data_IF_044890155917
#
_entry.id   IF_044890155917
#
_cell.length_a   1.000
_cell.length_b   1.000
_cell.length_c   1.000
_cell.angle_alpha   90.00
_cell.angle_beta   90.00
_cell.angle_gamma   90.00
#
_symmetry.space_group_name_H-M   'P 1'
#
loop_
_entity.id
_entity.type
_entity.pdbx_description
1 polymer ?
#
# COMPACT_ATOMS: atom_id res chain seq x y z
N UNK A 1 9.06 2.71 -2.49
CA UNK A 1 8.34 1.73 -3.90
C UNK A 1 7.32 2.78 -4.16
N UNK A 2 7.28 3.24 -5.74
CA UNK A 2 6.54 3.16 -6.64
C UNK A 2 6.29 1.52 -7.70
N UNK A 3 4.81 1.57 -7.86
CA UNK A 3 4.79 0.41 -8.99
C UNK A 3 3.56 0.66 -9.67
N UNK A 4 3.61 0.10 -10.68
CA UNK A 4 2.30 -0.13 -11.48
C UNK A 4 1.12 -0.93 -10.45
N UNK A 5 0.23 -1.18 -11.64
CA UNK A 5 -1.24 -1.65 -11.17
C UNK A 5 -0.59 -3.46 -11.38
N UNK A 6 -0.07 -3.71 -12.33
CA UNK A 6 -0.03 -4.88 -12.61
C UNK A 6 1.48 -5.46 -11.72
N UNK A 7 2.59 -4.88 -11.32
CA UNK A 7 3.29 -5.19 -10.50
C UNK A 7 2.68 -5.44 -9.06
N UNK A 8 1.85 -4.46 -8.76
CA UNK A 8 1.50 -4.55 -7.35
C UNK A 8 0.46 -6.00 -7.33
N UNK A 9 -0.36 -6.19 -8.29
CA UNK A 9 -0.90 -7.57 -8.47
C UNK A 9 0.49 -8.99 -8.00
N UNK A 10 1.34 -8.75 -9.02
CA UNK A 10 2.74 -9.96 -8.67
C UNK A 10 3.08 -9.47 -7.08
N UNK A 11 3.13 -8.36 -6.63
CA UNK A 11 4.03 -8.09 -5.52
C UNK A 11 3.20 -8.71 -4.02
N UNK A 12 4.47 -9.24 -3.50
CA UNK A 12 4.78 -9.68 -1.96
C UNK A 12 4.49 -8.46 -1.75
N UNK A 13 3.31 -7.85 -0.50
CA UNK A 13 3.42 -6.70 0.34
C UNK A 13 4.32 -6.90 1.44
N UNK A 14 4.12 -7.94 2.12
CA UNK A 14 5.08 -8.30 3.16
C UNK A 14 6.78 -8.24 3.61
N UNK A 15 6.78 -9.31 2.21
CA UNK A 15 8.41 -9.01 2.06
C UNK A 15 9.06 -7.82 1.36
N UNK A 16 8.23 -6.97 1.14
CA UNK A 16 8.41 -5.47 0.41
C UNK A 16 9.23 -4.53 1.89
N UNK A 17 8.18 -4.58 2.90
CA UNK A 17 7.94 -4.08 4.04
C UNK A 17 9.23 -4.49 4.98
N UNK A 18 9.31 -5.81 4.93
CA UNK A 18 10.27 -6.41 5.86
C UNK A 18 11.49 -6.21 4.88
N UNK A 19 11.89 -5.86 3.15
CA UNK A 19 13.02 -5.39 3.09
C UNK A 19 13.66 -4.10 3.45
N UNK A 20 13.02 -3.51 4.46
CA UNK A 20 12.80 -2.14 5.12
C UNK A 20 12.06 -0.65 3.77
N UNK A 21 11.34 -0.84 2.87
CA UNK A 21 10.62 -0.23 2.55
C UNK A 21 9.51 0.13 3.53
N UNK A 22 9.26 1.75 3.33
CA UNK A 22 8.10 1.96 4.55
C UNK A 22 6.78 2.55 3.95
N UNK A 23 6.80 2.54 2.00
CA UNK A 23 5.69 2.87 1.52
C UNK A 23 5.65 2.47 0.16
N UNK A 24 4.21 1.70 -0.47
CA UNK A 24 4.20 1.35 -1.78
C UNK A 24 2.96 2.01 -2.14
N UNK A 25 3.35 2.71 -3.77
CA UNK A 25 2.52 3.91 -3.90
C UNK A 25 2.08 3.30 -5.30
N UNK A 26 1.06 3.28 -6.10
CA UNK A 26 0.38 2.50 -7.16
C UNK A 26 0.43 3.76 -8.23
N UNK A 27 1.53 3.93 -8.99
CA UNK A 27 1.11 4.39 -9.88
C UNK A 27 0.20 5.22 -10.90
N UNK A 28 -0.68 3.74 -11.35
CA UNK A 28 -1.93 4.04 -12.08
C UNK A 28 -2.92 4.04 -11.29
N UNK A 29 -2.97 4.00 -9.88
CA UNK A 29 -3.51 3.95 -8.92
C UNK A 29 -3.92 5.41 -7.83
N UNK A 30 -4.79 5.01 -7.35
CA UNK A 30 -5.39 6.39 -6.21
C UNK A 30 -4.89 5.77 -5.11
N UNK A 31 -4.40 5.00 -4.74
CA UNK A 31 -3.63 4.30 -3.64
C UNK A 31 -2.39 4.41 -3.09
N UNK A 32 -2.12 4.82 -2.11
CA UNK A 32 -0.81 4.55 -1.46
C UNK A 32 -0.57 3.79 -0.02
N UNK A 33 0.48 2.77 0.29
CA UNK A 33 0.30 1.88 1.13
C UNK A 33 1.36 2.14 2.09
N UNK A 34 0.93 2.50 3.45
CA UNK A 34 2.12 3.39 5.08
C UNK A 34 2.61 1.61 5.64
N UNK A 35 3.39 1.74 6.11
CA UNK A 35 3.75 0.93 7.34
C UNK A 35 4.43 1.43 8.36
N UNK A 36 3.70 2.13 9.48
CA UNK A 36 3.83 2.77 10.20
C UNK A 36 3.67 2.61 11.76
N UNK A 37 4.36 2.69 12.52
CA UNK A 37 4.48 2.08 14.05
C UNK A 37 3.98 0.46 14.02
N UNK A 38 4.31 -0.19 12.96
CA UNK A 38 3.72 -2.09 13.00
C UNK A 38 2.51 -1.71 12.77
N UNK A 39 1.73 -0.71 11.58
CA UNK A 39 0.28 -0.33 11.21
C UNK A 39 -0.05 -0.20 9.59
N UNK A 40 -0.78 -1.36 9.14
CA UNK A 40 -0.78 -0.64 7.73
C UNK A 40 -1.49 0.59 7.39
N UNK A 41 -1.44 1.94 7.13
CA UNK A 41 -2.16 2.54 6.59
C UNK A 41 -2.24 3.10 4.84
N UNK A 42 -3.34 3.18 4.70
CA UNK A 42 -3.83 3.21 3.18
C UNK A 42 -3.99 4.94 2.65
N UNK A 43 -3.64 5.44 1.67
CA UNK A 43 -3.92 6.79 1.48
C UNK A 43 -4.46 7.31 0.37
N UNK A 44 -5.37 8.12 -0.34
CA UNK A 44 -5.69 8.24 -1.54
C UNK A 44 -4.68 9.15 -2.38
N UNK A 45 -4.17 9.39 -3.61
CA UNK A 45 -3.44 10.37 -4.05
C UNK A 45 -4.45 11.75 -3.70
N UNK A 46 -5.56 11.68 -3.35
CA UNK A 46 -6.35 13.22 -3.59
C UNK A 46 -6.63 13.40 -2.37
N UNK A 47 -6.34 12.43 -1.50
CA UNK A 47 -6.62 12.78 0.21
C UNK A 47 -5.20 13.24 1.18
N UNK A 48 -5.26 13.95 1.92
CA UNK A 48 -4.06 14.38 2.78
C UNK A 48 -4.49 13.60 3.79
N UNK A 49 -5.60 12.58 4.42
CA UNK A 49 -5.83 11.71 5.50
C UNK A 49 -5.53 10.32 4.77
N UNK A 50 -5.35 9.50 6.16
CA UNK A 50 -5.33 8.24 5.66
C UNK A 50 -7.01 7.58 5.66
N UNK A 51 -6.91 6.54 4.67
CA UNK A 51 -8.65 6.17 4.64
C UNK A 51 -8.91 5.36 6.05
N UNK A 52 -10.29 5.75 6.53
CA UNK A 52 -10.33 5.08 7.61
C UNK A 52 -10.81 3.31 7.13
N UNK A 53 -10.83 3.03 6.30
CA UNK A 53 -11.34 1.56 5.57
C UNK A 53 -10.12 1.27 4.58
N UNK A 54 -9.31 -0.08 4.88
CA UNK A 54 -8.53 -0.20 3.99
C UNK A 54 -9.47 -0.70 2.68
N UNK A 55 -9.23 -0.64 1.87
CA UNK A 55 -10.01 -0.89 0.78
C UNK A 55 -9.88 -2.82 0.42
N UNK A 56 -10.81 -3.32 0.08
CA UNK A 56 -10.52 -4.83 0.33
C UNK A 56 -9.88 -5.04 -0.52
N UNK A 57 -9.01 -4.95 -1.94
CA UNK A 57 -8.22 -5.72 -2.54
C UNK A 57 -6.61 -5.52 -2.06
N UNK A 58 -6.19 -4.40 -1.56
CA UNK A 58 -5.32 -3.83 -0.62
C UNK A 58 -5.39 -4.72 1.03
N UNK A 59 -6.53 -5.08 1.74
CA UNK A 59 -6.84 -5.90 2.88
C UNK A 59 -6.42 -7.47 2.64
N UNK A 60 -6.85 -7.86 1.26
CA UNK A 60 -6.67 -9.13 0.96
C UNK A 60 -4.65 -9.74 0.72
N UNK A 61 -4.74 -8.50 0.34
CA UNK A 61 -3.04 -8.51 0.32
C UNK A 61 -2.42 -8.71 1.55
N UNK A 62 -2.63 -7.84 2.51
CA UNK A 62 -1.68 -7.80 3.62
C UNK A 62 -2.23 -8.81 4.83
N UNK A 63 -3.28 -9.69 4.57
CA UNK A 63 -3.66 -11.01 5.63
C UNK A 63 -2.95 -12.19 5.30
#
# INVERSE_FOLDING_TARGET
MLVTKEEFKALDIKSVFESGNNFIKIKDGKHAIYHVNGKYQVVESDKLYPTKRIPKYIKTKLA
#
